data_IF_022894281293
#
_entry.id   IF_022894281293
#
_cell.length_a   1.000
_cell.length_b   1.000
_cell.length_c   1.000
_cell.angle_alpha   90.00
_cell.angle_beta   90.00
_cell.angle_gamma   90.00
#
_symmetry.space_group_name_H-M   'P 1'
#
loop_
_entity.id
_entity.type
_entity.pdbx_description
1 polymer ?
#
# COMPACT_ATOMS: atom_id res chain seq x y z
N UNK A 1 19.80 19.81 17.98
CA UNK A 1 18.02 19.80 18.44
C UNK A 1 18.12 19.08 19.57
N UNK A 2 17.33 19.25 20.38
CA UNK A 2 16.88 18.62 21.56
C UNK A 2 15.71 17.21 21.39
N UNK A 3 16.11 16.27 21.73
CA UNK A 3 15.65 14.89 21.49
C UNK A 3 14.21 15.20 21.60
N UNK A 4 13.69 15.69 22.39
CA UNK A 4 11.88 15.47 22.41
C UNK A 4 11.49 16.37 21.30
N UNK A 5 12.19 17.50 20.66
CA UNK A 5 11.50 18.39 19.07
C UNK A 5 11.57 16.99 18.36
N UNK A 6 12.78 15.93 18.11
CA UNK A 6 12.61 15.22 17.01
C UNK A 6 11.51 13.94 17.34
N UNK A 7 11.42 13.70 18.68
CA UNK A 7 10.62 12.46 18.90
C UNK A 7 9.27 12.75 18.53
N UNK A 8 8.89 14.29 18.78
CA UNK A 8 7.42 14.70 18.42
C UNK A 8 7.19 15.14 16.99
N UNK A 9 8.43 15.66 16.00
CA UNK A 9 8.37 15.68 14.89
C UNK A 9 8.23 14.34 14.15
N UNK A 10 8.86 12.99 14.78
CA UNK A 10 8.48 11.67 14.18
C UNK A 10 6.92 11.34 14.52
N UNK A 11 6.48 11.28 15.44
CA UNK A 11 5.16 10.94 16.09
C UNK A 11 4.39 11.84 15.24
N UNK A 12 4.52 13.12 15.15
CA UNK A 12 3.29 13.66 14.39
C UNK A 12 3.71 13.50 12.67
N UNK A 13 4.93 13.10 12.43
CA UNK A 13 4.81 12.26 10.92
C UNK A 13 4.15 11.19 10.39
N UNK A 14 4.53 10.26 11.60
CA UNK A 14 4.42 8.81 11.27
C UNK A 14 2.33 8.94 11.64
N UNK A 15 1.72 9.73 12.43
CA UNK A 15 0.40 10.03 12.61
C UNK A 15 -0.50 10.35 11.16
N UNK A 16 0.52 11.60 11.09
CA UNK A 16 0.55 11.94 9.30
C UNK A 16 0.11 10.84 7.87
N UNK A 17 1.39 10.00 7.78
CA UNK A 17 1.22 9.37 6.95
C UNK A 17 0.33 7.97 7.04
N UNK A 18 -0.19 7.40 8.54
CA UNK A 18 -1.41 6.64 8.85
C UNK A 18 -2.69 7.21 8.40
N UNK A 19 -2.74 8.60 8.87
CA UNK A 19 -3.84 8.88 8.40
C UNK A 19 -4.26 9.44 6.51
N UNK A 20 -2.85 9.70 6.03
CA UNK A 20 -2.85 9.74 4.77
C UNK A 20 -3.50 8.34 4.03
N UNK A 21 -2.98 6.94 4.45
CA UNK A 21 -3.05 6.14 3.87
C UNK A 21 -3.92 5.30 3.97
N UNK A 22 -4.78 5.66 5.09
CA UNK A 22 -6.16 5.27 5.04
C UNK A 22 -6.98 6.46 4.37
N UNK A 23 -7.00 7.74 4.01
CA UNK A 23 -7.90 8.17 3.66
C UNK A 23 -7.43 8.60 2.20
N UNK A 24 -6.67 9.19 1.42
CA UNK A 24 -6.09 9.21 0.37
C UNK A 24 -5.77 7.70 -0.23
N UNK A 25 -5.24 6.92 0.30
CA UNK A 25 -5.06 5.71 -0.57
C UNK A 25 -6.04 4.98 -0.75
N UNK A 26 -6.57 4.30 0.58
CA UNK A 26 -7.68 3.72 0.72
C UNK A 26 -9.11 4.11 0.51
N UNK A 27 -9.70 5.47 1.13
CA UNK A 27 -10.90 5.84 0.45
C UNK A 27 -11.12 6.52 -0.56
N UNK A 28 -9.95 7.16 -1.15
CA UNK A 28 -10.10 7.62 -2.68
C UNK A 28 -9.32 6.96 -3.60
N UNK A 29 -8.31 6.59 -3.43
CA UNK A 29 -7.69 6.29 -4.91
C UNK A 29 -8.59 4.41 -5.26
N UNK A 30 -8.91 4.24 -3.81
CA UNK A 30 -10.32 2.48 -4.35
C UNK A 30 -11.20 3.11 -5.31
N UNK A 31 -12.09 3.93 -5.30
CA UNK A 31 -13.17 4.51 -6.45
C UNK A 31 -12.53 5.09 -7.11
N UNK A 32 -11.82 5.62 -7.39
CA UNK A 32 -10.85 6.45 -8.43
C UNK A 32 -10.62 5.33 -9.29
N UNK A 33 -10.29 4.30 -9.12
CA UNK A 33 -9.51 3.39 -9.80
C UNK A 33 -10.74 2.39 -10.51
N UNK A 34 -11.49 2.10 -9.39
CA UNK A 34 -12.97 1.57 -9.98
C UNK A 34 -13.76 2.73 -11.23
N UNK A 35 -13.80 3.05 -10.80
CA UNK A 35 -14.34 4.30 -11.85
C UNK A 35 -13.95 4.70 -13.16
N UNK A 36 -12.34 4.83 -13.43
CA UNK A 36 -11.53 4.47 -14.28
C UNK A 36 -11.54 3.25 -14.98
N UNK A 37 -11.86 2.23 -14.75
CA UNK A 37 -12.06 1.36 -15.07
C UNK A 37 -13.60 0.96 -15.87
N UNK A 38 -14.60 1.46 -14.37
CA UNK A 38 -16.07 1.27 -15.60
C UNK A 38 -16.09 1.94 -16.19
N UNK A 39 -15.24 3.29 -16.75
CA UNK A 39 -15.45 4.19 -17.80
C UNK A 39 -14.64 3.40 -18.76
N UNK A 40 -14.04 2.14 -18.92
CA UNK A 40 -13.44 1.53 -20.26
C UNK A 40 -14.72 0.94 -20.98
N UNK A 41 -14.53 0.29 -22.46
CA UNK A 41 -15.74 -0.32 -23.25
C UNK A 41 -16.39 -1.84 -22.55
N UNK A 42 -15.36 -2.40 -21.58
CA UNK A 42 -15.24 -3.71 -21.47
C UNK A 42 -15.88 -3.70 -19.62
N UNK A 43 -15.90 -2.83 -19.54
CA UNK A 43 -15.92 -2.24 -17.72
C UNK A 43 -15.39 -3.19 -16.88
N UNK A 44 -14.60 -3.76 -17.71
CA UNK A 44 -13.42 -4.55 -16.65
C UNK A 44 -11.99 -4.63 -17.23
N UNK A 45 -11.39 -4.81 -16.39
CA UNK A 45 -9.56 -5.22 -16.77
C UNK A 45 -9.07 -6.60 -16.78
N UNK A 46 -8.37 -6.47 -18.34
CA UNK A 46 -8.43 -8.06 -18.40
C UNK A 46 -6.10 -7.65 -17.77
N UNK A 47 -6.48 -9.05 -16.77
CA UNK A 47 -5.19 -8.90 -16.53
C UNK A 47 -4.45 -10.86 -17.14
N UNK A 48 -4.37 -10.75 -18.38
CA UNK A 48 -3.98 -12.14 -19.05
C UNK A 48 -4.94 -12.84 -19.47
N UNK A 49 -5.29 -13.93 -19.14
CA UNK A 49 -6.76 -14.74 -19.35
C UNK A 49 -7.77 -14.30 -18.40
N UNK A 50 -7.57 -13.90 -17.37
CA UNK A 50 -8.56 -12.81 -16.39
C UNK A 50 -9.10 -11.80 -16.33
N UNK A 51 -10.48 -11.26 -16.88
CA UNK A 51 -11.31 -10.47 -16.64
C UNK A 51 -11.16 -9.97 -14.58
N UNK A 52 -10.84 -8.99 -14.46
CA UNK A 52 -11.28 -8.03 -13.21
C UNK A 52 -11.81 -7.27 -13.18
N UNK A 53 -12.99 -7.23 -12.20
CA UNK A 53 -13.95 -6.44 -11.99
C UNK A 53 -13.53 -5.31 -11.61
N UNK A 54 -13.84 -3.77 -12.06
CA UNK A 54 -13.85 -2.86 -11.20
C UNK A 54 -13.54 -2.26 -9.82
N UNK A 55 -14.12 -2.85 -9.18
CA UNK A 55 -14.30 -2.99 -7.58
C UNK A 55 -13.29 -4.00 -6.96
N UNK A 56 -13.20 -4.73 -7.69
CA UNK A 56 -11.96 -5.63 -7.30
C UNK A 56 -11.00 -5.60 -7.43
N UNK A 57 -10.50 -4.57 -8.26
CA UNK A 57 -9.32 -4.56 -8.96
C UNK A 57 -8.02 -4.04 -7.87
N UNK A 58 -8.48 -2.84 -7.15
CA UNK A 58 -7.60 -2.11 -5.72
C UNK A 58 -7.25 -3.23 -4.42
N UNK A 59 -8.47 -3.98 -4.13
CA UNK A 59 -7.98 -4.98 -2.76
C UNK A 59 -7.51 -6.37 -3.99
N UNK A 60 -7.88 -6.74 -4.96
CA UNK A 60 -6.76 -7.58 -5.72
C UNK A 60 -5.25 -7.15 -5.24
N UNK A 61 -4.97 -6.20 -5.87
CA UNK A 61 -3.45 -5.31 -5.90
C UNK A 61 -2.87 -5.28 -4.58
N UNK A 62 -3.83 -4.88 -3.44
CA UNK A 62 -3.63 -4.98 -2.46
C UNK A 62 -3.07 -6.59 -1.86
N UNK A 63 -3.86 -7.56 -1.94
CA UNK A 63 -3.48 -8.75 -1.51
C UNK A 63 -2.01 -9.21 -1.94
N UNK A 64 -1.60 -8.85 -3.43
CA UNK A 64 -1.00 -9.39 -4.25
C UNK A 64 0.31 -8.57 -3.05
N UNK A 65 0.27 -7.16 -2.82
CA UNK A 65 1.41 -6.60 -2.53
C UNK A 65 1.83 -7.51 -0.27
N UNK A 66 0.58 -7.28 -0.04
CA UNK A 66 0.68 -8.28 1.27
C UNK A 66 1.36 -10.03 1.15
N UNK A 67 0.99 -10.42 0.54
CA UNK A 67 1.01 -11.94 -0.35
C UNK A 67 3.08 -12.01 -0.50
N UNK A 68 3.34 -10.40 -1.52
CA UNK A 68 4.87 -10.28 -1.17
C UNK A 68 5.72 -10.26 -0.09
N UNK A 69 5.08 -9.26 0.68
CA UNK A 69 5.32 -9.15 2.05
C UNK A 69 5.78 -10.34 2.79
N UNK A 70 4.13 -11.19 2.93
CA UNK A 70 4.68 -12.30 3.76
C UNK A 70 5.63 -13.24 3.37
N UNK A 71 6.41 -12.82 2.09
CA UNK A 71 7.32 -14.22 1.39
C UNK A 71 8.61 -13.34 1.72
N UNK A 72 8.79 -11.68 1.46
CA UNK A 72 9.97 -11.81 1.72
C UNK A 72 10.50 -10.57 2.99
N UNK A 73 9.47 -10.50 3.53
CA UNK A 73 9.89 -9.51 5.29
C UNK A 73 10.51 -10.72 5.87
N UNK A 74 10.08 -12.23 6.19
CA UNK A 74 10.93 -12.63 6.90
C UNK A 74 12.43 -13.11 6.69
N UNK A 75 13.01 -13.02 4.94
CA UNK A 75 14.08 -12.92 4.55
C UNK A 75 15.02 -11.30 4.85
N UNK A 76 14.15 -10.19 4.80
CA UNK A 76 14.56 -9.24 5.16
C UNK A 76 14.98 -8.32 6.26
N UNK A 77 13.84 -9.25 7.01
CA UNK A 77 14.36 -8.92 8.61
C UNK A 77 15.33 -10.22 9.20
N UNK A 78 15.52 -11.31 8.66
CA UNK A 78 16.74 -11.61 8.70
C UNK A 78 18.06 -11.00 8.15
N UNK A 79 17.89 -10.58 7.31
CA UNK A 79 18.90 -10.05 6.83
C UNK A 79 19.60 -8.64 7.23
N UNK A 80 18.21 -7.89 7.81
CA UNK A 80 18.44 -7.00 8.58
C UNK A 80 19.26 -6.96 9.97
N UNK A 81 18.97 -8.11 11.02
CA UNK A 81 19.22 -8.50 11.71
C UNK A 81 20.65 -8.78 11.90
N UNK A 82 21.31 -9.60 10.57
CA UNK A 82 22.44 -10.00 10.74
C UNK A 82 23.44 -8.63 10.50
N UNK A 83 22.61 -7.78 9.60
CA UNK A 83 23.38 -6.63 9.11
C UNK A 83 23.61 -5.36 10.24
N UNK A 84 24.64 -5.74 11.14
CA UNK A 84 24.38 -4.78 11.92
C UNK A 84 25.07 -3.12 11.15
N UNK A 85 23.93 -2.85 10.30
CA UNK A 85 24.14 -1.07 9.58
C UNK A 85 23.44 -0.11 10.51
N UNK A 86 24.67 0.18 11.25
CA UNK A 86 24.30 1.48 12.23
C UNK A 86 23.95 2.51 11.50
#
# INVERSE_FOLDING_TARGET
MSKQREITGWAMYDWANSAFSTTVVTAFLGPYLAALIAASPEETLQLGAYAIEADAFYPFCVSISVILQVLFLPFLGALADYTNLK
#
